data_IF_432503405852
#
_entry.id   IF_432503405852
#
_cell.length_a   1.000
_cell.length_b   1.000
_cell.length_c   1.000
_cell.angle_alpha   90.00
_cell.angle_beta   90.00
_cell.angle_gamma   90.00
#
_symmetry.space_group_name_H-M   'P 1'
#
loop_
_entity.id
_entity.type
_entity.pdbx_description
1 polymer ?
#
# COMPACT_ATOMS: atom_id res chain seq x y z
N UNK A 1 7.18 13.58 9.84
CA UNK A 1 6.99 12.23 10.46
C UNK A 1 7.85 11.11 9.61
N UNK A 2 8.31 9.80 10.50
CA UNK A 2 8.32 9.06 9.79
C UNK A 2 7.52 8.21 9.34
N UNK A 3 7.43 8.05 7.64
CA UNK A 3 6.26 6.50 7.27
C UNK A 3 6.16 5.67 8.31
N UNK A 4 4.34 5.39 8.62
CA UNK A 4 3.85 3.98 9.12
C UNK A 4 4.30 2.59 8.19
N UNK A 5 5.01 2.04 9.30
CA UNK A 5 5.65 0.54 8.40
C UNK A 5 4.89 -0.61 9.31
N UNK A 6 3.30 -0.58 9.87
CA UNK A 6 2.50 -1.20 10.69
C UNK A 6 1.88 -2.25 9.78
N UNK A 7 1.81 -3.71 9.90
CA UNK A 7 1.09 -4.37 9.00
C UNK A 7 0.23 -5.47 9.96
N UNK A 8 -1.25 -5.60 9.96
CA UNK A 8 -1.64 -6.38 11.00
C UNK A 8 -2.03 -7.64 10.26
N UNK A 9 -1.23 -7.56 9.20
CA UNK A 9 -0.97 -9.25 8.60
C UNK A 9 -0.11 -10.02 9.31
N UNK A 10 0.62 -9.27 10.35
CA UNK A 10 1.47 -10.05 11.14
C UNK A 10 2.19 -8.92 12.68
N UNK A 11 1.61 -8.81 13.48
CA UNK A 11 1.49 -7.87 14.52
C UNK A 11 0.65 -8.57 15.57
N UNK A 12 1.27 -8.04 17.02
CA UNK A 12 1.23 -8.03 18.17
C UNK A 12 0.25 -6.68 18.60
N UNK A 13 -0.80 -6.43 19.32
CA UNK A 13 -1.05 -4.93 19.59
C UNK A 13 -2.16 -5.39 21.29
N UNK A 14 -1.55 -4.73 21.97
CA UNK A 14 -1.77 -4.71 23.39
C UNK A 14 -3.51 -4.26 23.44
N UNK A 15 -4.44 -5.01 23.94
CA UNK A 15 -6.10 -4.80 24.12
C UNK A 15 -6.51 -3.68 23.89
N UNK A 16 -5.28 -2.86 25.18
CA UNK A 16 -6.03 -1.62 25.57
C UNK A 16 -5.51 -0.59 24.37
N UNK A 17 -5.06 -1.08 23.44
CA UNK A 17 -4.79 -0.04 22.43
C UNK A 17 -5.21 -0.04 21.10
N UNK A 18 -6.14 -1.46 21.28
CA UNK A 18 -7.67 -1.36 20.16
C UNK A 18 -8.89 -0.78 21.00
N UNK A 19 -9.18 -0.67 21.83
CA UNK A 19 -10.09 -0.70 22.92
C UNK A 19 -10.19 1.41 22.63
N UNK A 20 -8.80 1.94 22.74
CA UNK A 20 -8.61 3.02 22.50
C UNK A 20 -8.60 3.62 21.26
N UNK A 21 -7.97 3.14 20.58
CA UNK A 21 -7.55 3.05 18.99
C UNK A 21 -8.54 2.37 18.17
N UNK A 22 -9.89 2.26 18.28
CA UNK A 22 -10.22 0.87 17.35
C UNK A 22 -9.34 1.04 15.77
N UNK A 23 -10.27 0.27 15.15
CA UNK A 23 -9.96 0.26 13.47
C UNK A 23 -11.13 0.79 12.91
N UNK A 24 -10.73 1.78 11.96
CA UNK A 24 -11.61 2.45 11.13
C UNK A 24 -12.37 1.35 10.22
N UNK A 25 -14.09 1.61 10.02
CA UNK A 25 -14.23 0.65 9.20
C UNK A 25 -14.90 1.27 7.91
N UNK A 26 -14.84 2.62 7.74
CA UNK A 26 -14.85 3.53 6.48
C UNK A 26 -13.90 3.45 5.72
N UNK A 27 -12.97 2.94 5.75
CA UNK A 27 -11.59 2.51 4.71
C UNK A 27 -11.37 1.45 3.87
N UNK A 28 -11.56 1.39 2.58
CA UNK A 28 -11.53 0.05 2.10
C UNK A 28 -10.11 -1.18 2.11
N UNK A 29 -9.57 -0.39 2.75
CA UNK A 29 -8.18 -0.92 2.94
C UNK A 29 -7.08 -0.21 3.60
N UNK A 30 -5.88 -0.36 4.10
CA UNK A 30 -4.93 0.08 4.78
C UNK A 30 -4.95 0.52 6.09
N UNK A 31 -6.23 0.09 6.48
CA UNK A 31 -7.04 0.08 8.09
C UNK A 31 -5.79 0.25 9.13
N UNK A 32 -4.71 -0.87 9.12
CA UNK A 32 -3.50 -0.97 9.85
C UNK A 32 -2.38 0.72 9.40
N UNK A 33 -2.41 0.71 8.58
CA UNK A 33 -1.79 2.43 8.26
C UNK A 33 -2.42 3.56 9.02
N UNK A 34 -3.69 3.51 9.11
CA UNK A 34 -4.20 4.50 9.01
C UNK A 34 -4.34 4.23 11.00
N UNK A 35 -4.77 3.09 11.52
CA UNK A 35 -4.59 2.60 12.78
C UNK A 35 -3.12 3.32 13.54
N UNK A 36 -2.06 3.24 12.99
CA UNK A 36 -0.70 3.02 13.29
C UNK A 36 -0.85 4.25 13.43
N UNK A 37 -0.72 5.11 12.41
CA UNK A 37 -0.52 6.94 12.36
C UNK A 37 -1.03 7.48 13.55
N UNK A 38 -2.73 7.37 13.91
CA UNK A 38 -3.30 7.57 14.75
C UNK A 38 -2.68 7.17 16.10
N UNK A 39 -2.01 5.79 16.07
CA UNK A 39 -1.06 5.50 17.97
C UNK A 39 0.18 6.33 17.82
N UNK A 40 0.95 6.65 16.65
CA UNK A 40 2.04 6.82 16.86
C UNK A 40 2.14 8.70 16.40
N UNK A 41 0.88 9.15 16.21
CA UNK A 41 0.19 10.70 16.73
C UNK A 41 0.11 11.05 17.93
N UNK A 42 -0.18 10.02 18.68
CA UNK A 42 -0.66 9.99 20.53
C UNK A 42 0.56 9.79 20.80
N UNK A 43 1.84 9.68 20.58
CA UNK A 43 2.86 9.97 21.41
C UNK A 43 3.13 8.38 21.46
N UNK A 44 2.69 7.61 20.92
CA UNK A 44 3.18 6.26 21.22
C UNK A 44 4.05 5.32 20.03
N UNK A 45 4.87 4.17 20.11
CA UNK A 45 5.82 3.79 19.69
C UNK A 45 5.07 2.60 18.93
N UNK A 46 5.44 2.18 17.50
CA UNK A 46 5.67 1.08 17.12
C UNK A 46 6.96 0.06 17.35
N UNK A 47 7.21 -1.35 17.44
CA UNK A 47 8.45 -1.78 17.36
C UNK A 47 8.65 -2.87 16.57
N UNK A 48 9.30 -2.89 15.65
CA UNK A 48 9.89 -4.23 14.67
C UNK A 48 10.59 -5.21 15.25
N UNK A 49 10.05 -6.41 15.31
CA UNK A 49 10.23 -7.56 16.42
C UNK A 49 11.19 -8.60 14.90
N UNK A 50 12.21 -8.71 13.97
CA UNK A 50 12.97 -9.83 13.66
C UNK A 50 12.83 -11.05 13.50
N UNK A 51 12.63 -11.61 15.02
CA UNK A 51 11.85 -13.28 15.28
C UNK A 51 10.62 -13.73 15.01
N UNK A 52 9.84 -12.58 15.15
CA UNK A 52 8.39 -12.59 14.63
C UNK A 52 8.41 -13.07 13.16
N UNK A 53 9.03 -13.77 12.25
CA UNK A 53 8.95 -13.85 11.10
C UNK A 53 7.82 -14.83 10.85
N UNK A 54 7.22 -14.36 9.33
CA UNK A 54 6.23 -15.14 8.81
C UNK A 54 6.12 -15.28 7.27
N UNK A 55 5.59 -16.50 6.72
CA UNK A 55 5.82 -16.46 5.49
C UNK A 55 4.53 -16.35 5.20
N UNK A 56 4.60 -15.27 4.03
CA UNK A 56 3.48 -14.20 3.44
C UNK A 56 3.38 -14.43 2.15
N UNK A 57 2.57 -14.57 1.19
CA UNK A 57 2.63 -14.64 -0.62
C UNK A 57 0.90 -14.53 -1.00
N UNK A 58 1.08 -13.69 -1.54
CA UNK A 58 -0.19 -13.63 -2.91
C UNK A 58 0.31 -13.56 -4.22
N UNK A 59 -0.90 -15.13 -4.96
CA UNK A 59 -0.98 -15.15 -6.32
C UNK A 59 -1.69 -14.21 -7.16
N UNK A 60 -0.64 -12.84 -6.81
CA UNK A 60 -1.28 -11.37 -7.80
C UNK A 60 -1.25 -12.11 -9.38
N UNK A 61 -2.29 -11.84 -9.97
CA UNK A 61 -1.95 -11.89 -11.71
C UNK A 61 -1.29 -9.82 -11.85
N UNK A 62 -1.25 -9.50 -13.15
CA UNK A 62 -1.29 -7.88 -13.49
C UNK A 62 -2.46 -7.21 -13.16
N UNK A 63 -3.82 -7.92 -13.01
CA UNK A 63 -5.08 -7.64 -13.18
C UNK A 63 -5.00 -7.22 -11.61
N UNK A 64 -5.27 -8.31 -10.89
CA UNK A 64 -5.18 -8.36 -9.33
C UNK A 64 -4.10 -6.97 -8.75
N UNK A 65 -3.24 -7.40 -8.89
CA UNK A 65 -2.34 -6.66 -8.76
C UNK A 65 -2.89 -4.12 -8.72
N UNK A 66 -3.03 -4.70 -10.23
CA UNK A 66 -4.00 -2.84 -10.21
C UNK A 66 -5.32 -3.21 -9.37
N UNK A 67 -5.86 -3.94 -9.47
CA UNK A 67 -6.84 -3.64 -7.93
C UNK A 67 -6.56 -3.17 -7.02
N UNK A 68 -5.59 -4.21 -6.48
CA UNK A 68 -5.26 -4.44 -4.96
C UNK A 68 -4.56 -2.68 -5.06
N UNK A 69 -3.52 -2.23 -6.01
CA UNK A 69 -3.26 -0.84 -5.69
C UNK A 69 -4.15 0.45 -6.76
N UNK A 70 -5.15 0.23 -7.03
CA UNK A 70 -6.15 1.49 -7.01
C UNK A 70 -7.09 1.38 -5.67
N UNK A 71 -7.05 0.59 -5.09
CA UNK A 71 -7.89 0.80 -3.64
C UNK A 71 -7.62 0.84 -2.51
N UNK A 72 -5.32 0.46 -2.80
CA UNK A 72 -4.55 1.55 -1.84
C UNK A 72 -4.48 3.03 -2.25
N UNK A 73 -4.73 3.28 -3.31
CA UNK A 73 -4.87 4.51 -3.97
C UNK A 73 -6.14 5.49 -3.27
N UNK A 74 -7.38 4.56 -3.38
CA UNK A 74 -8.66 5.09 -2.41
C UNK A 74 -7.88 5.45 -1.14
N UNK A 75 -7.36 4.58 -0.57
CA UNK A 75 -6.97 4.91 0.81
C UNK A 75 -5.92 5.90 1.16
N UNK A 76 -5.06 6.24 0.38
CA UNK A 76 -4.04 7.12 0.38
C UNK A 76 -3.85 8.51 1.38
N UNK A 77 -4.95 9.09 1.46
CA UNK A 77 -5.17 9.95 1.66
C UNK A 77 -5.29 10.14 3.39
N UNK A 78 -6.06 9.29 3.75
CA UNK A 78 -6.37 8.63 5.37
C UNK A 78 -5.09 7.74 5.95
N UNK A 79 -4.26 7.11 4.96
CA UNK A 79 -3.45 6.26 5.53
C UNK A 79 -2.30 7.22 5.26
N UNK A 80 -1.53 6.25 4.27
CA UNK A 80 0.16 6.65 4.97
C UNK A 80 0.91 8.04 3.85
N UNK A 81 -0.16 8.74 2.96
CA UNK A 81 -0.20 10.14 2.54
C UNK A 81 -1.08 10.89 3.45
N UNK A 82 -1.80 10.67 4.84
CA UNK A 82 -2.27 11.52 5.64
C UNK A 82 -0.92 12.54 6.40
N UNK A 83 0.79 12.28 6.20
CA UNK A 83 0.94 13.11 7.22
C UNK A 83 1.53 14.18 6.34
N UNK A 84 1.33 14.76 5.19
CA UNK A 84 1.30 15.55 4.02
C UNK A 84 2.21 15.10 2.97
N UNK A 85 2.31 15.03 2.15
CA UNK A 85 2.75 14.67 0.89
C UNK A 85 4.90 14.51 1.38
N UNK A 86 4.86 13.57 1.02
CA UNK A 86 6.69 13.65 0.83
C UNK A 86 7.11 15.00 -0.59
N UNK A 87 8.03 15.31 -0.24
CA UNK A 87 8.64 16.57 -1.57
C UNK A 87 8.46 15.77 -2.79
N UNK A 88 7.67 15.73 -4.08
CA UNK A 88 7.21 14.76 -4.74
C UNK A 88 8.86 14.51 -5.45
N UNK A 89 9.45 14.91 -5.27
CA UNK A 89 11.33 14.18 -5.31
C UNK A 89 11.86 13.45 -4.54
N UNK A 90 11.40 13.47 -3.15
CA UNK A 90 11.91 12.29 -2.54
C UNK A 90 11.28 10.90 -2.91
N UNK A 91 9.52 10.78 -3.12
CA UNK A 91 8.95 10.04 -3.92
C UNK A 91 9.52 9.48 -4.95
N UNK A 92 9.51 10.32 -5.90
CA UNK A 92 10.32 10.03 -7.21
C UNK A 92 11.46 9.14 -7.59
N UNK A 93 12.62 9.89 -6.31
CA UNK A 93 14.09 8.81 -6.09
C UNK A 93 13.86 7.72 -5.99
N UNK A 94 13.05 7.63 -4.21
CA UNK A 94 12.56 6.02 -3.96
C UNK A 94 12.36 5.37 -5.11
N UNK A 95 10.94 5.59 -6.29
CA UNK A 95 10.23 4.91 -7.03
C UNK A 95 11.34 4.45 -8.34
N UNK A 96 12.39 5.40 -8.31
CA UNK A 96 13.35 5.68 -9.43
C UNK A 96 14.49 4.25 -8.21
N UNK A 97 14.97 4.30 -7.37
CA UNK A 97 16.13 3.30 -6.85
C UNK A 97 15.55 2.18 -6.31
N UNK A 98 14.11 2.01 -6.24
CA UNK A 98 13.55 0.28 -6.10
C UNK A 98 13.38 0.19 -8.07
N UNK A 99 13.19 0.73 -8.81
CA UNK A 99 12.93 0.45 -10.41
C UNK A 99 14.25 0.29 -10.63
N UNK A 100 15.07 0.81 -10.37
CA UNK A 100 16.71 0.28 -10.61
C UNK A 100 17.30 -0.90 -9.96
N UNK A 101 16.92 -0.87 -8.74
CA UNK A 101 17.13 -1.95 -7.81
C UNK A 101 16.38 -3.28 -8.52
N UNK A 102 15.40 -3.48 -9.07
CA UNK A 102 14.91 -4.40 -9.12
C UNK A 102 14.88 -4.87 -10.91
N UNK A 103 15.46 -3.74 -11.54
CA UNK A 103 16.03 -4.23 -13.00
C UNK A 103 17.57 -4.30 -12.89
N UNK A 104 18.10 -3.86 -12.36
CA UNK A 104 19.76 -4.49 -11.75
C UNK A 104 19.69 -6.00 -11.44
N UNK A 105 18.75 -6.49 -10.64
CA UNK A 105 18.36 -7.83 -9.76
C UNK A 105 18.03 -9.01 -11.11
N UNK A 106 17.05 -8.58 -11.87
CA UNK A 106 17.19 -9.52 -13.14
C UNK A 106 17.89 -9.40 -13.92
N UNK A 107 18.63 -8.26 -13.90
CA UNK A 107 19.56 -8.35 -14.92
C UNK A 107 21.02 -9.61 -14.72
N UNK A 108 21.31 -9.17 -13.55
CA UNK A 108 22.50 -10.15 -12.52
C UNK A 108 21.95 -11.48 -12.21
N UNK A 109 20.72 -11.56 -12.07
CA UNK A 109 20.11 -13.42 -11.61
C UNK A 109 20.05 -13.96 -12.87
N UNK A 110 20.35 -13.31 -14.13
CA UNK A 110 19.96 -14.21 -15.46
C UNK A 110 18.37 -14.23 -15.69
N UNK A 111 17.78 -13.37 -15.44
CA UNK A 111 16.18 -13.27 -15.58
C UNK A 111 15.95 -12.59 -16.23
N UNK A 112 16.73 -11.90 -17.29
CA UNK A 112 16.03 -10.78 -18.16
C UNK A 112 14.74 -11.11 -19.09
N UNK A 113 14.77 -12.24 -19.45
CA UNK A 113 13.56 -12.27 -20.00
C UNK A 113 11.99 -12.29 -19.21
N UNK A 114 12.35 -11.67 -17.70
CA UNK A 114 11.18 -10.82 -17.34
C UNK A 114 11.29 -9.65 -16.87
N UNK A 115 11.67 -8.91 -17.74
CA UNK A 115 11.68 -7.81 -17.40
C UNK A 115 10.51 -6.73 -17.70
N UNK A 116 9.76 -7.38 -19.31
CA UNK A 116 8.91 -7.25 -19.78
C UNK A 116 7.93 -7.08 -18.98
N UNK A 117 7.72 -8.36 -18.03
CA UNK A 117 7.02 -8.50 -17.66
C UNK A 117 6.71 -7.57 -16.07
N UNK A 118 7.78 -7.49 -15.46
CA UNK A 118 7.78 -6.67 -14.34
C UNK A 118 7.51 -5.60 -15.05
N UNK A 119 7.96 -4.63 -15.78
CA UNK A 119 7.53 -3.36 -16.32
C UNK A 119 6.05 -3.37 -16.33
N UNK A 120 5.59 -4.41 -17.10
CA UNK A 120 4.02 -4.19 -17.18
C UNK A 120 3.07 -4.25 -15.59
N UNK A 121 3.49 -4.96 -14.69
CA UNK A 121 3.17 -5.42 -13.45
C UNK A 121 3.77 -4.29 -12.90
N UNK A 122 4.69 -3.46 -12.38
CA UNK A 122 5.25 -2.22 -11.58
C UNK A 122 3.92 -1.29 -12.37
N UNK A 123 4.06 -1.01 -13.96
CA UNK A 123 3.26 -0.08 -14.50
C UNK A 123 1.70 -0.25 -13.97
N UNK A 124 0.90 -1.19 -14.05
CA UNK A 124 -0.14 -1.78 -13.40
C UNK A 124 -0.19 -1.26 -12.24
N UNK A 125 0.80 -2.01 -11.33
CA UNK A 125 0.49 -1.05 -9.71
C UNK A 125 0.44 0.56 -10.25
N UNK A 126 1.47 0.79 -10.48
CA UNK A 126 1.41 2.65 -10.71
C UNK A 126 0.26 3.31 -10.90
N UNK A 127 -0.98 2.63 -12.37
CA UNK A 127 -1.59 3.21 -12.46
C UNK A 127 -2.54 3.05 -11.93
N UNK A 128 -2.92 2.11 -11.07
CA UNK A 128 -3.63 1.91 -10.23
C UNK A 128 -3.59 2.59 -8.89
N UNK A 129 -2.85 2.66 -8.29
CA UNK A 129 -2.70 3.58 -7.31
C UNK A 129 -2.97 5.11 -8.08
N UNK A 130 -2.09 5.79 -9.29
CA UNK A 130 -2.58 6.53 -9.33
C UNK A 130 -4.51 6.69 -9.51
N UNK A 131 -5.00 6.19 -9.88
CA UNK A 131 -6.49 6.27 -10.35
C UNK A 131 -7.33 6.34 -9.11
N UNK A 132 -6.49 4.73 -8.38
CA UNK A 132 -7.19 5.23 -7.12
C UNK A 132 -7.32 6.11 -6.29
N UNK A 133 -5.88 7.29 -6.33
CA UNK A 133 -5.69 8.24 -5.68
C UNK A 133 -6.73 9.61 -6.29
N UNK A 134 -7.19 9.94 -7.21
CA UNK A 134 -8.35 10.42 -8.16
C UNK A 134 -9.45 10.18 -7.90
N UNK A 135 -10.10 9.01 -7.44
CA UNK A 135 -11.19 8.23 -7.61
C UNK A 135 -12.10 9.06 -7.49
N UNK A 136 -12.47 10.00 -6.84
CA UNK A 136 -13.39 10.98 -6.90
C UNK A 136 -14.02 11.83 -7.86
N UNK A 137 -13.05 11.76 -9.06
CA UNK A 137 -13.52 12.22 -10.09
C UNK A 137 -13.83 10.96 -11.24
N UNK A 138 -13.83 9.77 -10.37
CA UNK A 138 -14.23 8.72 -11.65
C UNK A 138 -15.77 8.47 -10.93
N UNK A 139 -16.84 8.23 -12.02
CA UNK A 139 -17.78 7.53 -11.78
C UNK A 139 -18.24 6.25 -11.28
N UNK A 140 -19.41 5.65 -10.31
CA UNK A 140 -19.23 4.91 -9.66
C UNK A 140 -19.20 3.59 -9.89
N UNK A 141 -19.49 3.47 -11.20
CA UNK A 141 -19.59 1.83 -12.42
C UNK A 141 -18.07 1.36 -12.50
N UNK A 142 -17.13 2.72 -12.86
CA UNK A 142 -15.80 2.56 -13.50
C UNK A 142 -14.94 2.58 -11.60
N UNK A 143 -15.05 2.96 -10.46
CA UNK A 143 -14.47 2.56 -9.47
C UNK A 143 -15.06 0.73 -9.10
N UNK A 144 -16.31 0.47 -8.98
CA UNK A 144 -16.95 -0.83 -8.98
C UNK A 144 -15.65 -1.81 -9.94
N UNK A 145 -15.22 -1.94 -11.50
CA UNK A 145 -14.53 -2.37 -11.81
C UNK A 145 -13.09 -2.47 -11.88
N UNK A 146 -12.89 -1.06 -11.45
CA UNK A 146 -11.72 -1.08 -11.49
C UNK A 146 -11.16 -1.31 -9.23
N UNK A 147 -11.93 -1.85 -8.81
CA UNK A 147 -11.65 -2.25 -7.22
C UNK A 147 -11.77 -3.52 -7.27
N UNK A 148 -11.10 -4.34 -6.05
CA UNK A 148 -10.32 -5.59 -5.71
C UNK A 148 -11.95 -6.14 -4.88
N UNK A 149 -12.29 -4.53 -4.01
CA UNK A 149 -13.74 -4.94 -3.57
C UNK A 149 -14.80 -4.22 -3.95
N UNK A 150 -15.61 -4.55 -4.94
CA UNK A 150 -16.69 -3.82 -5.26
C UNK A 150 -17.76 -3.68 -4.58
N UNK A 151 -18.29 -4.27 -3.74
CA UNK A 151 -19.21 -4.08 -2.59
C UNK A 151 -18.98 -3.20 -1.66
N UNK A 152 -17.92 -2.68 -1.30
CA UNK A 152 -17.38 -0.76 -0.89
C UNK A 152 -17.67 -0.03 -1.59
N UNK A 153 -18.22 0.13 -2.63
CA UNK A 153 -18.68 0.92 -3.80
C UNK A 153 -19.99 0.55 -3.87
N UNK A 154 -21.56 0.98 -2.36
CA UNK A 154 -22.55 1.00 -2.87
C UNK A 154 -22.99 2.54 -3.25
#
# INVERSE_FOLDING_TARGET
MATTLFSNANAAVRRRFLEEFPFVEDIIMSEDQEWSRRVLLAGHALRYEPRAAVRHSHPYTVRSAFRRFFDSGVSSERAYMAGGRPAGSVLRRRAMEYARGELRWLWRSGNRRWIPYAAVYEGAKFIGLQLGARHQRLPLGLKRRMSALPSYWT
#
